data_IF_653222934826
#
_entry.id   IF_653222934826
#
_cell.length_a   1.000
_cell.length_b   1.000
_cell.length_c   1.000
_cell.angle_alpha   90.00
_cell.angle_beta   90.00
_cell.angle_gamma   90.00
#
_symmetry.space_group_name_H-M   'P 1'
#
loop_
_entity.id
_entity.type
_entity.pdbx_description
1 polymer ?
#
# COMPACT_ATOMS: atom_id res chain seq x y z
N UNK A 1 -58.75 14.59 -89.42
CA UNK A 1 -57.65 15.07 -88.27
C UNK A 1 -57.66 15.47 -87.32
N UNK A 2 -56.32 14.19 -86.54
CA UNK A 2 -56.05 13.36 -85.47
C UNK A 2 -56.83 13.98 -84.07
N UNK A 3 -57.31 13.12 -83.57
CA UNK A 3 -57.53 13.10 -81.97
C UNK A 3 -56.61 12.85 -81.21
N UNK A 4 -55.85 13.34 -80.20
CA UNK A 4 -55.19 12.43 -79.06
C UNK A 4 -55.53 12.83 -77.53
N UNK A 5 -55.71 12.07 -76.75
CA UNK A 5 -56.19 11.67 -75.86
C UNK A 5 -54.97 12.44 -74.87
N UNK A 6 -55.82 12.90 -73.57
CA UNK A 6 -54.94 12.68 -72.43
C UNK A 6 -54.41 11.50 -71.87
N UNK A 7 -53.21 11.78 -71.17
CA UNK A 7 -52.34 10.87 -70.39
C UNK A 7 -52.39 10.97 -69.27
N UNK A 8 -52.85 10.12 -68.01
CA UNK A 8 -52.70 10.57 -66.73
C UNK A 8 -51.59 10.60 -65.96
N UNK A 9 -51.72 11.91 -65.25
CA UNK A 9 -50.69 11.76 -63.55
C UNK A 9 -50.18 10.71 -63.35
N UNK A 10 -48.65 11.20 -63.53
CA UNK A 10 -47.34 10.03 -62.36
C UNK A 10 -46.97 11.39 -61.40
N UNK A 11 -48.01 11.26 -60.59
CA UNK A 11 -47.04 12.23 -59.44
C UNK A 11 -46.50 10.85 -58.60
N UNK A 12 -44.81 10.50 -58.33
CA UNK A 12 -44.55 10.45 -57.47
C UNK A 12 -44.35 11.04 -56.02
N UNK A 13 -44.78 9.93 -54.71
CA UNK A 13 -45.03 10.82 -53.80
C UNK A 13 -43.62 10.80 -53.29
N UNK A 14 -43.43 12.57 -53.06
CA UNK A 14 -42.30 12.86 -52.51
C UNK A 14 -42.49 12.64 -50.84
N UNK A 15 -41.76 11.65 -50.54
CA UNK A 15 -41.48 11.39 -49.14
C UNK A 15 -40.91 12.69 -48.59
N UNK A 16 -41.93 13.38 -47.11
CA UNK A 16 -41.45 14.04 -46.12
C UNK A 16 -40.51 13.91 -45.96
N UNK A 17 -39.64 14.92 -46.11
CA UNK A 17 -38.06 14.90 -44.91
C UNK A 17 -38.49 15.10 -43.99
N UNK A 18 -38.26 14.17 -42.40
CA UNK A 18 -38.65 14.58 -41.71
C UNK A 18 -37.31 15.16 -40.46
N UNK A 19 -37.04 15.95 -41.39
CA UNK A 19 -36.19 16.95 -40.64
C UNK A 19 -36.31 16.98 -38.96
N UNK A 20 -37.29 16.84 -38.93
CA UNK A 20 -37.48 16.82 -36.81
C UNK A 20 -37.05 15.97 -36.56
N UNK A 21 -37.58 14.30 -37.36
CA UNK A 21 -37.52 13.23 -36.39
C UNK A 21 -35.69 12.93 -36.68
N UNK A 22 -35.16 13.51 -37.72
CA UNK A 22 -33.28 13.02 -37.72
C UNK A 22 -32.99 14.32 -36.39
N UNK A 23 -33.44 15.40 -36.41
CA UNK A 23 -32.80 16.21 -35.29
C UNK A 23 -32.91 15.59 -33.83
N UNK A 24 -34.06 15.15 -33.52
CA UNK A 24 -34.40 14.61 -32.40
C UNK A 24 -33.38 13.30 -32.40
N UNK A 25 -33.45 12.20 -32.55
CA UNK A 25 -32.37 11.14 -33.13
C UNK A 25 -30.75 11.56 -32.53
N UNK A 26 -30.73 12.59 -33.77
CA UNK A 26 -29.14 13.33 -33.09
C UNK A 26 -29.00 14.12 -32.02
N UNK A 27 -30.30 14.56 -31.60
CA UNK A 27 -30.02 15.19 -29.91
C UNK A 27 -29.61 13.87 -28.98
N UNK A 28 -30.79 13.04 -28.98
CA UNK A 28 -30.45 11.69 -28.24
C UNK A 28 -29.41 10.72 -28.66
N UNK A 29 -28.86 10.64 -29.32
CA UNK A 29 -27.29 10.44 -29.64
C UNK A 29 -26.36 11.36 -28.93
N UNK A 30 -26.45 12.29 -29.24
CA UNK A 30 -25.42 13.32 -28.17
C UNK A 30 -25.59 13.40 -26.70
N UNK A 31 -26.67 13.29 -26.02
CA UNK A 31 -27.35 13.25 -24.44
C UNK A 31 -26.52 11.91 -24.39
N UNK A 32 -27.03 10.81 -25.22
CA UNK A 32 -26.51 9.67 -24.48
C UNK A 32 -24.77 9.20 -24.70
N UNK A 33 -24.40 9.80 -25.82
CA UNK A 33 -22.63 9.69 -25.68
C UNK A 33 -22.33 11.30 -24.46
N UNK A 34 -22.42 11.63 -24.38
CA UNK A 34 -22.22 12.14 -23.01
C UNK A 34 -22.28 11.81 -21.57
N UNK A 35 -23.04 11.02 -21.51
CA UNK A 35 -23.89 10.37 -20.29
C UNK A 35 -22.95 9.29 -20.34
N UNK A 36 -22.76 8.59 -21.30
CA UNK A 36 -21.72 7.65 -21.24
C UNK A 36 -20.11 8.20 -21.20
N UNK A 37 -19.77 9.32 -21.88
CA UNK A 37 -18.41 9.86 -21.31
C UNK A 37 -18.30 10.19 -20.10
N UNK A 38 -19.35 10.80 -19.16
CA UNK A 38 -19.31 11.21 -17.61
C UNK A 38 -19.88 9.84 -16.88
N UNK A 39 -19.93 8.84 -17.62
CA UNK A 39 -20.07 7.57 -16.86
C UNK A 39 -18.66 6.72 -16.67
N UNK A 40 -17.76 6.92 -17.91
CA UNK A 40 -16.42 6.93 -18.30
C UNK A 40 -15.35 7.03 -17.44
N UNK A 41 -15.62 8.37 -17.52
CA UNK A 41 -14.74 9.71 -16.85
C UNK A 41 -14.60 9.33 -14.78
N UNK A 42 -16.27 8.80 -14.40
CA UNK A 42 -16.22 8.97 -13.32
C UNK A 42 -15.77 7.19 -13.22
N UNK A 43 -15.99 6.48 -13.58
CA UNK A 43 -15.91 5.09 -13.81
C UNK A 43 -14.02 5.30 -13.31
N UNK A 44 -13.38 5.54 -14.51
CA UNK A 44 -11.79 5.72 -14.23
C UNK A 44 -11.49 6.62 -13.59
N UNK A 45 -12.06 7.45 -12.57
CA UNK A 45 -11.71 8.15 -11.24
C UNK A 45 -11.56 7.26 -10.04
N UNK A 46 -11.18 5.47 -10.45
CA UNK A 46 -10.52 4.77 -9.36
C UNK A 46 -8.90 5.88 -8.69
N UNK A 47 -8.99 6.80 -8.19
CA UNK A 47 -8.02 7.61 -7.48
C UNK A 47 -6.65 6.61 -7.21
N UNK A 48 -5.61 6.58 -7.94
CA UNK A 48 -4.10 6.32 -7.64
C UNK A 48 -3.61 7.18 -7.42
N UNK A 49 -3.99 7.98 -6.10
CA UNK A 49 -3.38 8.69 -5.25
C UNK A 49 -2.07 7.86 -5.45
N UNK A 50 -0.54 8.48 -5.59
CA UNK A 50 0.77 8.19 -5.97
C UNK A 50 0.86 8.56 -3.96
N UNK A 51 0.34 7.56 -3.54
CA UNK A 51 1.04 7.59 -1.67
C UNK A 51 2.58 7.90 -1.80
N UNK A 52 2.75 8.91 -1.11
CA UNK A 52 4.55 8.92 -0.82
C UNK A 52 4.29 9.22 0.57
N UNK A 53 5.89 8.54 1.39
CA UNK A 53 6.04 8.58 2.62
C UNK A 53 5.81 9.41 3.19
N UNK A 54 6.40 10.67 2.52
CA UNK A 54 5.61 12.00 3.13
C UNK A 54 4.87 12.55 3.81
N UNK A 55 3.66 12.23 2.21
CA UNK A 55 2.26 12.46 3.00
C UNK A 55 1.88 11.62 3.92
N UNK A 56 1.88 10.29 3.92
CA UNK A 56 1.53 9.05 5.34
C UNK A 56 2.31 9.65 6.55
N UNK A 57 3.43 9.85 6.20
CA UNK A 57 4.30 10.78 8.03
C UNK A 57 3.35 12.20 8.25
N UNK A 58 2.66 12.79 7.52
CA UNK A 58 2.23 13.87 7.52
C UNK A 58 0.65 13.55 8.52
N UNK A 59 0.17 12.65 7.61
CA UNK A 59 -1.43 12.31 8.27
C UNK A 59 -0.84 10.98 9.32
N UNK A 60 0.55 10.41 9.56
CA UNK A 60 -0.18 9.49 10.81
C UNK A 60 0.22 10.26 12.07
N UNK A 61 -0.19 9.54 13.30
CA UNK A 61 -0.63 9.81 14.50
C UNK A 61 0.80 10.08 15.00
N UNK A 62 0.87 11.19 15.30
CA UNK A 62 1.69 11.66 16.79
C UNK A 62 2.48 10.21 17.98
N UNK A 63 3.55 10.18 17.65
CA UNK A 63 3.86 9.10 19.13
C UNK A 63 3.57 9.22 20.57
N UNK A 64 4.06 10.58 20.39
CA UNK A 64 3.36 11.03 21.81
C UNK A 64 1.91 11.50 22.27
N UNK A 65 1.06 11.23 20.94
CA UNK A 65 -0.53 10.90 21.19
C UNK A 65 -0.96 9.25 20.92
N UNK A 66 -0.43 8.98 20.41
CA UNK A 66 0.01 6.89 20.29
C UNK A 66 0.14 6.31 21.89
N UNK A 67 1.45 6.66 21.99
CA UNK A 67 1.51 6.07 23.82
C UNK A 67 0.42 7.01 24.68
N UNK A 68 -0.54 7.82 24.62
CA UNK A 68 -1.51 8.25 25.66
C UNK A 68 -2.95 7.69 25.42
N UNK A 69 -3.45 7.35 23.80
CA UNK A 69 -5.19 7.43 23.96
C UNK A 69 -5.73 6.39 23.94
N UNK A 70 -4.26 4.96 24.42
CA UNK A 70 -4.78 3.63 24.92
C UNK A 70 -5.39 3.09 23.39
N UNK A 71 -5.32 3.24 22.38
CA UNK A 71 -5.68 2.19 21.53
C UNK A 71 -3.90 1.66 20.89
N UNK A 72 -4.26 0.57 20.38
CA UNK A 72 -3.24 -0.22 20.14
C UNK A 72 -2.68 0.53 19.03
N UNK A 73 -1.20 0.34 18.80
CA UNK A 73 -0.31 0.95 17.48
C UNK A 73 0.38 0.50 16.58
N UNK A 74 0.59 0.54 15.69
CA UNK A 74 1.38 0.35 14.30
C UNK A 74 2.75 1.58 13.97
N UNK A 75 4.07 0.84 14.77
CA UNK A 75 4.28 1.93 14.21
C UNK A 75 5.87 1.47 13.21
N UNK A 76 5.94 2.52 12.20
CA UNK A 76 6.81 2.08 11.36
C UNK A 76 8.22 2.94 11.04
N UNK A 77 9.00 2.42 11.38
CA UNK A 77 10.79 3.25 11.14
C UNK A 77 10.97 3.22 9.30
N UNK A 78 11.21 4.37 8.66
CA UNK A 78 11.11 4.39 7.35
C UNK A 78 12.05 5.38 7.15
N UNK A 79 12.51 5.32 5.50
CA UNK A 79 13.09 6.77 5.26
C UNK A 79 12.75 7.11 3.89
N UNK A 80 13.11 8.24 3.46
CA UNK A 80 12.63 8.75 2.10
C UNK A 80 13.20 7.77 0.94
N UNK A 81 14.56 7.65 0.78
CA UNK A 81 15.67 6.86 0.51
C UNK A 81 14.87 5.48 0.14
N UNK A 82 14.39 4.97 1.36
CA UNK A 82 14.30 3.57 1.24
C UNK A 82 13.32 3.12 -0.01
N UNK A 83 13.43 2.19 -0.79
CA UNK A 83 12.41 2.13 -1.95
C UNK A 83 11.48 0.44 -1.65
N UNK A 84 12.10 -0.26 -0.83
CA UNK A 84 10.85 -1.30 0.04
C UNK A 84 9.88 -0.33 0.97
N UNK A 85 10.30 0.77 1.45
CA UNK A 85 9.33 1.64 2.23
C UNK A 85 8.18 1.93 0.89
N UNK A 86 9.20 2.70 0.08
CA UNK A 86 8.06 3.51 -0.58
C UNK A 86 6.99 2.35 -1.69
N UNK A 87 7.07 1.32 -1.98
CA UNK A 87 6.84 0.04 -2.54
C UNK A 87 5.39 -0.22 -1.32
N UNK A 88 5.68 0.03 -0.25
CA UNK A 88 4.59 -0.74 1.10
C UNK A 88 3.87 0.56 1.05
N UNK A 89 4.03 1.73 0.79
CA UNK A 89 3.25 2.82 0.99
C UNK A 89 1.65 2.31 0.45
N UNK A 90 1.07 2.11 -0.90
CA UNK A 90 0.22 2.25 -0.90
C UNK A 90 -1.09 1.43 0.09
N UNK A 91 -0.07 -0.20 0.34
CA UNK A 91 -0.57 -0.91 1.30
C UNK A 91 -0.88 -0.52 2.82
N UNK A 92 -0.23 -0.46 3.33
CA UNK A 92 -0.05 0.61 4.35
C UNK A 92 -1.31 1.70 4.68
N UNK A 93 -1.23 2.52 3.43
CA UNK A 93 -2.45 3.47 3.69
C UNK A 93 -3.99 2.56 3.28
N UNK A 94 -4.02 2.05 2.67
CA UNK A 94 -4.63 1.34 2.52
C UNK A 94 -5.43 0.17 4.04
N UNK A 95 -4.42 0.04 4.76
CA UNK A 95 -4.47 -0.12 5.98
C UNK A 95 -4.83 0.73 7.27
N UNK A 96 -4.46 1.67 7.18
CA UNK A 96 -5.06 2.68 7.48
C UNK A 96 -6.46 3.02 7.81
N UNK A 97 -6.60 3.24 6.20
CA UNK A 97 -7.90 3.94 6.12
C UNK A 97 -9.05 2.41 6.43
N UNK A 98 -8.41 1.31 6.70
CA UNK A 98 -9.24 0.33 7.05
C UNK A 98 -9.55 0.28 8.56
N UNK A 99 -8.27 0.40 9.31
CA UNK A 99 -8.12 0.54 10.99
C UNK A 99 -8.25 1.66 11.00
N UNK A 100 -9.17 3.02 10.37
CA UNK A 100 -9.30 4.16 11.04
C UNK A 100 -10.24 4.47 11.86
N UNK A 101 -9.38 4.91 12.61
CA UNK A 101 -10.28 5.18 14.87
C UNK A 101 -9.81 3.86 15.41
N UNK A 102 -9.36 2.62 15.03
CA UNK A 102 -8.94 1.70 15.95
C UNK A 102 -7.54 1.52 16.12
N UNK A 103 -6.50 1.48 15.14
CA UNK A 103 -5.18 1.45 15.55
C UNK A 103 -4.53 3.00 15.31
N UNK A 104 -3.49 3.25 15.92
CA UNK A 104 -2.68 4.50 15.20
C UNK A 104 -2.13 3.72 14.74
N UNK A 105 -1.66 4.35 13.59
CA UNK A 105 -0.07 4.48 12.32
C UNK A 105 0.43 5.69 12.94
N UNK A 106 1.54 4.95 13.10
CA UNK A 106 2.92 5.82 13.38
C UNK A 106 4.05 5.69 12.46
N UNK A 107 4.78 6.98 12.34
CA UNK A 107 5.78 6.61 10.95
C UNK A 107 7.07 7.93 11.51
N UNK A 108 7.87 6.75 11.76
CA UNK A 108 9.08 7.40 12.38
C UNK A 108 10.46 7.34 11.21
N UNK A 109 10.96 8.40 10.48
CA UNK A 109 11.54 9.10 9.99
C UNK A 109 13.36 8.59 10.36
N UNK A 110 14.23 7.75 10.26
CA UNK A 110 15.04 7.17 10.80
C UNK A 110 16.46 8.30 10.25
N UNK A 111 16.16 9.04 9.36
CA UNK A 111 17.16 10.26 9.00
C UNK A 111 16.78 11.25 10.07
N UNK A 112 15.85 11.88 10.78
CA UNK A 112 15.69 12.68 11.94
C UNK A 112 16.00 11.98 13.33
N UNK A 113 17.32 13.31 13.34
CA UNK A 113 17.29 12.99 14.77
C UNK A 113 16.82 12.75 15.95
N UNK A 114 15.64 13.39 15.72
CA UNK A 114 14.43 13.08 17.19
C UNK A 114 14.10 11.95 17.15
N UNK A 115 14.05 11.15 16.47
CA UNK A 115 13.63 9.80 16.77
C UNK A 115 14.71 8.42 17.27
N UNK A 116 16.18 9.40 17.26
CA UNK A 116 17.24 8.54 17.81
C UNK A 116 17.16 7.71 19.19
N UNK A 117 16.54 7.93 20.01
CA UNK A 117 16.17 7.60 21.20
C UNK A 117 15.21 6.46 20.84
N UNK A 118 14.57 6.45 19.78
CA UNK A 118 13.16 5.46 19.63
C UNK A 118 13.93 4.31 18.78
N UNK A 119 14.66 4.59 17.72
CA UNK A 119 15.63 3.93 17.20
C UNK A 119 16.95 2.97 17.84
N UNK A 120 16.80 3.29 18.74
CA UNK A 120 18.14 2.37 19.68
C UNK A 120 16.71 1.53 20.47
N UNK A 121 15.81 2.10 21.10
CA UNK A 121 15.18 1.51 22.20
C UNK A 121 14.48 0.54 21.15
N UNK A 122 14.17 0.60 20.03
CA UNK A 122 13.69 -0.68 19.66
C UNK A 122 14.41 -1.55 18.94
N UNK A 123 15.52 -1.12 18.74
CA UNK A 123 16.81 -1.89 17.73
C UNK A 123 16.68 -1.82 16.21
N UNK A 124 15.94 -0.56 16.04
CA UNK A 124 15.94 -0.25 14.38
C UNK A 124 17.65 -1.08 13.53
N UNK A 125 17.11 -1.77 13.14
CA UNK A 125 18.73 -2.27 12.11
C UNK A 125 18.79 -2.60 10.91
N UNK A 126 17.14 -2.57 10.58
CA UNK A 126 16.82 -2.17 8.85
C UNK A 126 15.36 -2.04 8.92
N UNK A 127 15.29 -1.41 7.54
CA UNK A 127 13.74 -0.95 7.23
C UNK A 127 13.12 -1.09 5.91
N UNK A 128 12.00 -1.47 5.84
CA UNK A 128 10.96 -0.82 7.11
C UNK A 128 11.14 -1.78 8.20
N UNK A 129 10.52 -0.81 9.45
CA UNK A 129 10.69 -2.19 10.51
C UNK A 129 9.37 -1.61 11.22
N UNK A 130 8.51 -2.39 11.75
CA UNK A 130 7.43 -2.34 12.12
C UNK A 130 7.55 -2.88 13.56
N UNK A 131 6.89 -1.94 14.52
CA UNK A 131 6.67 -2.56 15.80
C UNK A 131 5.07 -2.55 16.02
N UNK A 132 4.75 -3.61 16.94
CA UNK A 132 3.31 -3.48 17.44
C UNK A 132 3.36 -3.39 19.08
N UNK A 133 2.53 -2.44 18.87
CA UNK A 133 2.26 -1.49 20.31
C UNK A 133 0.96 -2.26 20.80
N UNK A 134 0.92 -2.81 22.23
CA UNK A 134 -0.70 -2.98 22.86
C UNK A 134 -1.09 -1.41 23.52
N UNK A 135 -2.53 -1.70 23.47
CA UNK A 135 -3.13 -0.79 24.41
C UNK A 135 -2.47 0.06 25.73
N UNK A 136 -1.39 -0.63 26.09
CA UNK A 136 -0.57 0.14 26.99
C UNK A 136 0.61 0.70 26.51
N UNK A 137 0.74 0.47 25.39
CA UNK A 137 2.08 1.44 24.73
C UNK A 137 3.50 0.45 24.85
N UNK A 138 3.13 -0.91 24.88
CA UNK A 138 4.28 -1.89 24.99
C UNK A 138 4.28 -2.40 24.12
N UNK A 139 5.51 -3.06 23.80
CA UNK A 139 5.61 -3.16 22.60
C UNK A 139 5.64 -5.18 22.47
N UNK A 140 4.58 -5.60 21.79
CA UNK A 140 4.51 -6.95 22.01
C UNK A 140 5.01 -7.95 20.63
N UNK A 141 5.68 -6.74 19.55
CA UNK A 141 6.22 -7.73 18.40
C UNK A 141 6.71 -7.10 17.48
N UNK A 142 7.58 -7.30 16.70
CA UNK A 142 8.54 -6.68 15.55
C UNK A 142 8.33 -7.21 14.32
N UNK A 143 8.52 -6.66 13.33
CA UNK A 143 8.63 -7.02 11.33
C UNK A 143 9.46 -6.35 11.26
N UNK A 144 10.74 -6.85 10.07
CA UNK A 144 11.58 -6.09 9.53
C UNK A 144 11.89 -6.46 7.77
N UNK A 145 11.49 -5.54 7.62
CA UNK A 145 11.37 -5.84 5.40
C UNK A 145 9.73 -5.92 5.26
N UNK A 146 9.75 -5.92 3.98
CA UNK A 146 8.67 -5.86 2.96
C UNK A 146 7.85 -6.82 3.72
N UNK A 147 6.47 -6.17 4.03
CA UNK A 147 5.11 -7.49 4.45
C UNK A 147 4.38 -7.59 3.79
N UNK A 148 3.52 -9.22 3.27
CA UNK A 148 2.25 -9.13 2.53
C UNK A 148 1.19 -8.49 3.26
N UNK A 149 0.01 -7.94 2.78
CA UNK A 149 -0.59 -7.02 2.99
C UNK A 149 -1.53 -8.08 4.06
N UNK A 150 -1.65 -8.97 3.12
CA UNK A 150 -2.88 -10.34 4.38
C UNK A 150 -2.27 -10.44 5.53
N UNK A 151 -0.56 -10.67 5.54
CA UNK A 151 -0.24 -10.94 7.18
C UNK A 151 -0.07 -9.64 8.06
N UNK A 152 0.01 -8.16 7.65
CA UNK A 152 -0.05 -6.97 8.40
C UNK A 152 -1.49 -7.10 8.58
N UNK A 153 -2.74 -7.29 7.79
CA UNK A 153 -3.71 -6.92 8.54
C UNK A 153 -4.50 -8.21 9.27
N UNK A 154 -3.57 -9.69 9.37
CA UNK A 154 -4.03 -10.32 10.02
C UNK A 154 -2.99 -9.58 11.30
N UNK A 155 -2.32 -9.81 11.62
CA UNK A 155 -1.31 -9.09 12.55
C UNK A 155 -2.52 -7.75 13.16
N UNK A 156 -2.90 -6.68 12.64
CA UNK A 156 -3.60 -5.59 13.11
C UNK A 156 -5.02 -6.16 13.69
N UNK A 157 -5.78 -7.06 12.74
CA UNK A 157 -6.61 -7.88 13.66
C UNK A 157 -6.66 -7.83 15.09
N UNK A 158 -5.54 -9.43 14.78
CA UNK A 158 -5.08 -10.19 16.42
C UNK A 158 -4.85 -8.41 17.49
N UNK A 159 -3.91 -7.39 16.51
CA UNK A 159 -3.40 -6.76 17.67
C UNK A 159 -4.67 -5.73 18.35
N UNK A 160 -6.05 -5.15 17.04
CA UNK A 160 -7.37 -4.87 17.74
C UNK A 160 -7.78 -5.48 18.69
N UNK A 161 -8.17 -6.90 19.02
CA UNK A 161 -8.50 -8.34 19.65
C UNK A 161 -7.95 -8.31 21.02
N UNK A 162 -6.46 -7.72 20.89
CA UNK A 162 -5.67 -7.54 22.00
C UNK A 162 -5.23 -9.45 22.28
N UNK A 163 -4.93 -9.89 21.17
CA UNK A 163 -4.73 -11.31 20.81
C UNK A 163 -3.41 -11.48 20.35
N UNK A 164 -2.62 -12.69 20.13
CA UNK A 164 -1.52 -12.99 20.12
C UNK A 164 -1.15 -12.32 18.63
N UNK A 165 -0.06 -11.85 17.58
CA UNK A 165 -0.19 -11.96 16.87
C UNK A 165 0.33 -13.47 16.16
N UNK A 166 -0.74 -13.63 14.59
CA UNK A 166 -0.07 -14.60 14.11
C UNK A 166 1.11 -14.77 13.04
N UNK A 167 1.69 -13.79 13.11
CA UNK A 167 2.58 -13.21 12.06
C UNK A 167 3.82 -12.65 12.25
N UNK A 168 3.67 -11.91 13.43
CA UNK A 168 4.82 -10.71 14.19
C UNK A 168 5.20 -11.41 15.34
N UNK A 169 6.83 -11.72 15.41
CA UNK A 169 7.10 -12.67 16.80
C UNK A 169 8.30 -11.50 17.49
N UNK A 170 8.13 -11.72 18.66
CA UNK A 170 9.27 -10.40 19.60
C UNK A 170 10.60 -10.90 19.25
N UNK A 171 10.74 -12.10 19.10
CA UNK A 171 12.28 -12.72 18.45
C UNK A 171 11.88 -13.64 17.34
N UNK A 172 12.89 -13.83 16.63
CA UNK A 172 13.05 -14.75 15.12
C UNK A 172 13.51 -15.95 15.62
N UNK A 173 12.64 -16.82 14.88
CA UNK A 173 12.84 -18.20 15.45
C UNK A 173 14.63 -18.85 14.87
N UNK A 174 14.81 -19.10 15.34
CA UNK A 174 16.30 -19.55 14.82
C UNK A 174 16.64 -20.92 15.17
N UNK A 175 16.85 -21.53 13.97
CA UNK A 175 17.21 -22.80 14.00
C UNK A 175 18.47 -23.63 15.00
N UNK A 176 17.52 -24.57 15.62
CA UNK A 176 18.37 -25.12 16.24
C UNK A 176 20.08 -25.68 15.60
N UNK A 177 21.02 -25.28 15.43
CA UNK A 177 22.07 -25.80 14.47
C UNK A 177 22.73 -26.63 15.26
N UNK A 178 22.74 -28.04 15.04
CA UNK A 178 23.48 -28.80 15.80
C UNK A 178 24.44 -29.58 14.99
N UNK A 179 26.02 -29.27 15.28
CA UNK A 179 27.63 -29.19 14.34
C UNK A 179 27.28 -31.32 14.84
N UNK A 180 27.30 -31.86 13.74
CA UNK A 180 27.30 -33.99 13.91
C UNK A 180 29.02 -33.48 13.72
N UNK A 181 29.86 -32.39 13.88
CA UNK A 181 31.49 -32.40 13.46
C UNK A 181 31.88 -32.10 14.70
N UNK A 182 32.55 -33.15 15.91
CA UNK A 182 33.97 -33.11 16.42
C UNK A 182 34.90 -31.94 15.98
N UNK A 183 35.48 -30.99 16.21
CA UNK A 183 36.16 -30.34 15.54
C UNK A 183 37.27 -31.47 15.58
N UNK A 184 37.95 -31.61 15.24
CA UNK A 184 39.57 -32.52 14.54
C UNK A 184 40.10 -30.90 14.88
N UNK A 185 41.20 -31.51 15.62
CA UNK A 185 42.22 -30.38 16.16
C UNK A 185 42.85 -29.84 14.58
N UNK A 186 43.36 -28.70 14.79
CA UNK A 186 43.76 -28.15 13.59
C UNK A 186 45.17 -28.66 13.25
N UNK A 187 45.54 -29.80 12.28
CA UNK A 187 46.81 -30.13 11.65
C UNK A 187 47.51 -28.60 11.32
N UNK A 188 48.64 -28.02 11.91
CA UNK A 188 49.63 -27.20 11.57
C UNK A 188 49.10 -26.23 10.84
N UNK A 189 48.64 -25.85 9.29
CA UNK A 189 48.12 -25.48 8.27
C UNK A 189 46.94 -24.72 8.52
N UNK A 190 46.36 -23.81 9.39
CA UNK A 190 45.07 -22.71 8.66
C UNK A 190 45.68 -22.29 7.94
N UNK A 191 44.83 -22.20 7.00
CA UNK A 191 45.17 -20.81 5.58
C UNK A 191 44.58 -19.40 6.18
N UNK A 192 44.07 -19.13 7.13
CA UNK A 192 43.23 -18.05 7.83
C UNK A 192 44.52 -17.86 8.91
N UNK A 193 45.49 -18.21 8.99
CA UNK A 193 46.94 -18.22 10.29
C UNK A 193 47.68 -16.47 9.42
N UNK A 194 47.77 -16.51 8.99
CA UNK A 194 48.55 -15.17 8.31
C UNK A 194 48.16 -14.11 8.51
N UNK A 195 47.57 -13.58 9.89
CA UNK A 195 47.71 -12.35 10.07
C UNK A 195 47.67 -12.46 11.56
N UNK A 196 48.65 -13.30 12.37
CA UNK A 196 48.77 -13.87 13.79
C UNK A 196 50.17 -13.11 14.37
N UNK A 197 51.19 -12.77 13.58
CA UNK A 197 52.35 -12.92 13.61
C UNK A 197 53.02 -10.83 13.27
N UNK A 198 52.45 -10.05 14.35
CA UNK A 198 53.18 -8.94 14.69
C UNK A 198 53.20 -8.67 16.52
N UNK A 199 54.64 -9.39 16.17
CA UNK A 199 54.77 -9.01 17.82
C UNK A 199 56.01 -7.91 17.40
N UNK A 200 55.94 -6.73 18.51
CA UNK A 200 56.52 -5.82 18.50
C UNK A 200 58.27 -5.75 18.30
#
# INVERSE_FOLDING_TARGET
>A
MAANLPDPTGTSPAKPNSTVGTRIRNLLIVLVAIALSVAVFFGLQTQTTSVSLNSLAEEATPLEVALKNGKPTLMEFYANWCTSCQAMAPEINALEQRYQGQVNFVMLNVDNTKWLPEVLHYRVDGIPHFVFLNQDGQAIANAIGEQPRTIMAANLEALVAGSSLPYAQASGQVSAFSTAVKPTKPAGDDPRSHGSQVVN
#
